data_IF_549639649926
#
_entry.id   IF_549639649926
#
_cell.length_a   1.000
_cell.length_b   1.000
_cell.length_c   1.000
_cell.angle_alpha   90.00
_cell.angle_beta   90.00
_cell.angle_gamma   90.00
#
_symmetry.space_group_name_H-M   'P 1'
#
loop_
_entity.id
_entity.type
_entity.pdbx_description
1 polymer ?
#
# COMPACT_ATOMS: atom_id res chain seq x y z
N UNK A 1 0.99 -29.50 -4.15
CA UNK A 1 0.12 -28.59 -3.30
C UNK A 1 0.53 -28.12 -2.07
N UNK A 2 0.42 -27.19 -1.65
CA UNK A 2 0.07 -26.59 -0.48
C UNK A 2 -1.24 -26.35 -0.21
N UNK A 3 -2.05 -27.37 0.61
CA UNK A 3 -3.82 -27.12 1.17
C UNK A 3 -3.55 -25.47 2.10
N UNK A 4 -2.83 -24.85 2.55
CA UNK A 4 -2.97 -23.82 3.37
C UNK A 4 -2.29 -22.78 2.27
N UNK A 5 -2.62 -22.57 1.15
CA UNK A 5 -2.31 -21.43 0.08
C UNK A 5 -3.69 -21.04 -0.16
N UNK A 6 -3.78 -19.99 0.68
CA UNK A 6 -5.29 -19.05 0.74
C UNK A 6 -5.27 -17.45 1.25
N UNK A 7 -5.71 -16.96 0.74
CA UNK A 7 -5.79 -15.58 0.37
C UNK A 7 -7.77 -14.76 0.56
N UNK A 8 -7.50 -14.26 1.58
CA UNK A 8 -9.34 -13.71 1.60
C UNK A 8 -9.16 -12.04 1.75
N UNK A 9 -9.87 -11.74 0.83
CA UNK A 9 -9.89 -10.21 0.73
C UNK A 9 -11.56 -9.73 1.30
N UNK A 10 -11.25 -8.81 1.76
CA UNK A 10 -12.35 -8.16 2.82
C UNK A 10 -12.59 -6.67 2.54
N UNK A 11 -13.46 -6.33 1.93
CA UNK A 11 -13.65 -4.81 1.80
C UNK A 11 -14.63 -4.24 3.04
N UNK A 12 -14.04 -3.03 3.17
CA UNK A 12 -15.10 -2.72 4.09
C UNK A 12 -14.98 -1.41 4.22
N UNK A 13 -16.02 -0.96 3.88
CA UNK A 13 -17.15 0.29 4.00
C UNK A 13 -16.20 1.34 5.12
N UNK A 14 -15.74 2.37 5.15
CA UNK A 14 -15.01 3.45 5.92
C UNK A 14 -13.92 2.61 6.30
N UNK A 15 -13.19 3.41 7.42
CA UNK A 15 -11.63 3.31 7.50
C UNK A 15 -11.78 2.30 8.68
N UNK A 16 -12.48 1.68 9.15
CA UNK A 16 -12.12 0.45 10.13
C UNK A 16 -13.20 -0.71 10.18
N UNK A 17 -12.75 -1.88 10.75
CA UNK A 17 -13.24 -3.13 10.59
C UNK A 17 -14.19 -2.94 12.10
N UNK A 18 -15.62 -3.06 11.42
CA UNK A 18 -16.71 -2.94 12.54
C UNK A 18 -17.47 -4.15 12.34
N UNK A 19 -17.94 -4.45 13.98
CA UNK A 19 -18.15 -5.72 14.43
C UNK A 19 -20.29 -5.49 14.40
N UNK A 20 -20.56 -7.03 14.79
CA UNK A 20 -21.93 -6.75 15.64
C UNK A 20 -23.25 -6.14 14.75
N UNK A 21 -23.70 -5.08 15.37
CA UNK A 21 -24.73 -4.62 14.60
C UNK A 21 -24.74 -3.26 13.78
N UNK A 22 -23.42 -2.89 14.10
CA UNK A 22 -22.37 -1.78 12.92
C UNK A 22 -21.86 -2.43 11.67
N UNK A 23 -21.22 -3.69 11.32
CA UNK A 23 -20.99 -4.51 10.58
C UNK A 23 -20.85 -3.98 9.25
N UNK A 24 -19.55 -3.68 8.44
CA UNK A 24 -19.37 -3.03 7.55
C UNK A 24 -18.55 -3.80 6.30
N UNK A 25 -18.59 -4.88 6.44
CA UNK A 25 -18.43 -5.48 5.21
C UNK A 25 -18.98 -5.32 3.92
N UNK A 26 -18.49 -4.66 3.04
CA UNK A 26 -19.16 -5.03 1.71
C UNK A 26 -18.88 -6.00 0.29
N UNK A 27 -17.89 -6.50 0.92
CA UNK A 27 -17.41 -7.85 0.08
C UNK A 27 -16.22 -8.24 1.09
N UNK A 28 -16.35 -9.94 0.84
CA UNK A 28 -15.47 -11.04 1.23
C UNK A 28 -15.52 -12.26 0.44
N UNK A 29 -14.35 -12.21 -0.38
CA UNK A 29 -14.44 -13.28 -1.03
C UNK A 29 -13.00 -14.30 -1.16
N UNK A 30 -12.49 -15.22 -0.99
CA UNK A 30 -11.79 -16.29 -0.50
C UNK A 30 -11.22 -16.97 -1.82
N UNK A 31 -9.91 -17.08 -2.22
CA UNK A 31 -9.13 -17.55 -3.17
C UNK A 31 -8.02 -18.82 -2.66
N UNK A 32 -8.30 -19.87 -3.21
CA UNK A 32 -7.71 -20.94 -2.63
C UNK A 32 -7.40 -21.71 -3.78
N UNK A 33 -6.44 -22.04 -4.33
CA UNK A 33 -5.16 -22.66 -5.72
C UNK A 33 -3.85 -22.81 -5.10
N UNK A 34 -3.22 -23.57 -6.21
CA UNK A 34 -1.55 -23.44 -6.01
C UNK A 34 -1.30 -22.31 -6.66
N UNK A 35 -0.25 -21.52 -5.86
CA UNK A 35 0.51 -20.58 -5.98
C UNK A 35 0.81 -19.68 -6.64
N UNK A 36 0.74 -19.84 -7.98
CA UNK A 36 1.07 -19.48 -9.24
C UNK A 36 -0.17 -19.09 -9.45
N UNK A 37 -1.15 -20.04 -9.87
CA UNK A 37 -2.51 -19.95 -9.99
C UNK A 37 -3.06 -18.60 -9.40
N UNK A 38 -3.02 -18.89 -7.83
CA UNK A 38 -3.63 -17.49 -7.00
C UNK A 38 -3.25 -16.41 -7.44
N UNK A 39 -1.78 -15.86 -6.83
CA UNK A 39 -1.58 -14.65 -7.54
C UNK A 39 -2.22 -14.95 -8.77
N UNK A 40 -2.19 -15.43 -10.20
CA UNK A 40 -2.53 -14.56 -11.36
C UNK A 40 -4.23 -14.37 -11.06
N UNK A 41 -5.02 -15.11 -10.73
CA UNK A 41 -6.81 -14.88 -9.53
C UNK A 41 -6.50 -13.80 -8.93
N UNK A 42 -6.02 -13.43 -8.32
CA UNK A 42 -5.76 -12.25 -7.44
C UNK A 42 -5.37 -10.98 -8.21
N UNK A 43 -4.51 -11.51 -8.65
CA UNK A 43 -3.78 -10.07 -9.72
C UNK A 43 -5.13 -9.37 -10.57
N UNK A 44 -5.56 -10.40 -11.23
CA UNK A 44 -7.17 -9.93 -11.92
C UNK A 44 -8.10 -9.40 -11.40
N UNK A 45 -8.29 -9.93 -9.84
CA UNK A 45 -9.28 -9.01 -8.94
C UNK A 45 -9.30 -8.45 -8.44
N UNK A 46 -8.16 -7.66 -7.88
CA UNK A 46 -7.37 -6.75 -7.56
C UNK A 46 -7.54 -5.57 -8.37
N UNK A 47 -7.16 -5.92 -9.69
CA UNK A 47 -6.84 -4.91 -10.53
C UNK A 47 -8.88 -4.01 -10.86
N UNK A 48 -9.30 -5.46 -11.16
CA UNK A 48 -10.95 -5.30 -10.92
C UNK A 48 -11.27 -4.03 -10.01
N UNK A 49 -10.68 -4.38 -8.80
CA UNK A 49 -11.74 -3.79 -7.13
C UNK A 49 -11.13 -2.52 -7.58
N UNK A 50 -9.58 -1.77 -7.47
CA UNK A 50 -8.99 -0.95 -6.95
C UNK A 50 -9.42 0.41 -8.47
N UNK A 51 -9.39 1.58 -7.46
CA UNK A 51 -9.99 3.21 -8.69
C UNK A 51 -8.91 3.39 -9.28
N UNK A 52 -9.04 4.43 -10.52
CA UNK A 52 -7.79 5.50 -10.78
C UNK A 52 -8.26 6.71 -10.18
N UNK A 53 -7.51 7.45 -9.36
CA UNK A 53 -8.19 8.55 -9.30
C UNK A 53 -7.78 9.41 -10.70
N UNK A 54 -8.00 11.21 -10.80
CA UNK A 54 -7.70 11.88 -11.77
C UNK A 54 -7.31 13.63 -11.11
N UNK A 55 -6.19 14.11 -11.26
CA UNK A 55 -5.93 15.62 -10.57
C UNK A 55 -5.76 16.20 -12.13
N UNK A 56 -5.82 17.41 -11.49
CA UNK A 56 -5.17 18.22 -12.61
C UNK A 56 -3.88 18.31 -12.14
N UNK A 57 -2.70 18.48 -12.89
CA UNK A 57 -1.78 18.87 -12.74
C UNK A 57 -1.40 20.28 -12.89
N UNK A 58 -1.02 21.34 -11.90
CA UNK A 58 -1.23 22.33 -12.08
C UNK A 58 -0.02 23.10 -13.16
N UNK A 59 1.20 22.61 -13.00
CA UNK A 59 2.35 22.90 -13.61
C UNK A 59 2.24 22.36 -14.64
N UNK A 60 1.80 21.32 -15.64
CA UNK A 60 1.63 21.22 -16.85
C UNK A 60 0.39 21.72 -17.67
N UNK A 61 -0.40 21.60 -16.53
CA UNK A 61 -2.55 21.86 -17.12
C UNK A 61 -2.73 20.66 -17.57
N UNK A 62 -2.71 19.21 -17.12
CA UNK A 62 -2.93 18.19 -17.64
C UNK A 62 -3.55 17.55 -17.04
N UNK A 63 -4.24 16.86 -16.53
CA UNK A 63 -4.84 15.67 -15.68
C UNK A 63 -3.72 14.35 -15.79
N UNK A 64 -3.49 13.83 -14.62
CA UNK A 64 -2.60 13.25 -14.20
C UNK A 64 -3.51 12.16 -14.14
N UNK A 65 -2.72 10.45 -13.73
CA UNK A 65 -4.23 9.44 -13.66
C UNK A 65 -3.12 8.86 -12.46
N UNK A 66 -3.65 8.66 -10.97
CA UNK A 66 -2.59 7.64 -10.17
C UNK A 66 -3.86 6.26 -9.62
N UNK A 67 -2.91 5.75 -10.02
CA UNK A 67 -3.83 4.42 -9.12
C UNK A 67 -4.38 4.64 -8.01
N UNK A 68 -5.24 3.73 -7.14
CA UNK A 68 -5.46 3.73 -5.76
C UNK A 68 -4.61 3.29 -4.72
N UNK A 69 -4.16 1.94 -5.50
CA UNK A 69 -2.89 1.56 -5.17
C UNK A 69 -2.05 1.19 -6.68
N UNK A 70 -0.50 1.66 -6.51
CA UNK A 70 0.11 1.10 -7.56
C UNK A 70 0.24 -0.57 -7.54
N UNK A 71 0.43 -0.97 -8.56
CA UNK A 71 -0.05 -2.64 -9.48
C UNK A 71 1.21 -3.63 -8.58
N UNK A 72 2.66 -2.57 -9.01
CA UNK A 72 3.59 -3.25 -8.40
C UNK A 72 3.62 -2.98 -6.65
N UNK A 73 3.07 -2.45 -5.99
CA UNK A 73 3.42 -2.17 -4.48
C UNK A 73 2.50 -3.75 -4.06
N UNK A 74 1.58 -3.44 -4.23
CA UNK A 74 0.66 -4.08 -3.72
C UNK A 74 0.91 -6.26 -4.20
N UNK A 75 1.10 -6.00 -5.97
CA UNK A 75 1.30 -7.39 -5.96
C UNK A 75 2.60 -7.65 -5.43
N UNK A 76 3.49 -6.77 -5.53
CA UNK A 76 5.24 -7.37 -4.53
C UNK A 76 4.76 -7.77 -3.21
N UNK A 77 3.83 -7.27 -2.86
CA UNK A 77 3.19 -7.54 -1.05
C UNK A 77 2.59 -8.61 -1.01
N UNK A 78 1.67 -9.52 -2.25
CA UNK A 78 1.01 -10.50 -2.14
C UNK A 78 1.88 -11.67 -2.34
N UNK A 79 2.91 -11.26 -2.94
CA UNK A 79 4.11 -12.55 -3.95
C UNK A 79 5.05 -12.60 -2.43
N UNK A 80 5.14 -11.72 -2.02
CA UNK A 80 6.59 -11.50 -0.62
C UNK A 80 5.56 -12.21 0.41
N UNK A 81 4.24 -12.02 0.82
CA UNK A 81 3.56 -12.45 1.84
C UNK A 81 3.18 -14.32 1.40
N UNK A 82 3.06 -14.16 0.31
CA UNK A 82 2.91 -15.99 -0.13
C UNK A 82 3.99 -16.72 0.52
N UNK A 83 5.40 -16.01 -0.59
CA UNK A 83 6.87 -16.71 -0.02
C UNK A 83 6.93 -16.65 1.84
N UNK A 84 6.66 -15.58 2.51
CA UNK A 84 7.63 -15.66 3.87
C UNK A 84 6.24 -16.50 4.67
N UNK A 85 5.02 -16.82 4.27
CA UNK A 85 3.92 -17.38 5.00
C UNK A 85 4.49 -18.62 5.78
N UNK A 86 3.88 -18.66 7.25
CA UNK A 86 4.06 -19.77 8.05
C UNK A 86 3.02 -20.66 7.78
N UNK A 87 3.44 -21.97 6.41
CA UNK A 87 2.48 -22.86 6.26
C UNK A 87 1.96 -23.74 6.86
N UNK A 88 3.15 -23.88 8.51
CA UNK A 88 3.01 -24.66 9.16
C UNK A 88 1.66 -24.15 9.95
N UNK A 89 1.44 -23.22 10.22
CA UNK A 89 0.21 -22.51 10.88
C UNK A 89 -1.12 -22.99 10.05
N UNK A 90 -1.98 -24.06 10.48
CA UNK A 90 -3.13 -24.51 9.97
C UNK A 90 -4.70 -23.47 10.04
N UNK A 91 -5.75 -23.31 9.49
CA UNK A 91 -6.85 -23.13 9.40
C UNK A 91 -5.93 -21.51 9.31
N UNK A 92 -5.31 -20.80 9.24
CA UNK A 92 -4.92 -19.12 8.91
C UNK A 92 -4.93 -18.95 7.53
N UNK A 93 -4.94 -17.85 6.51
CA UNK A 93 -5.26 -16.85 5.34
C UNK A 93 -4.23 -16.30 5.60
N UNK A 94 -3.73 -15.73 4.18
CA UNK A 94 -3.40 -14.11 4.09
C UNK A 94 -4.63 -13.51 4.19
N UNK A 95 -4.57 -12.12 4.51
CA UNK A 95 -6.12 -11.18 4.42
C UNK A 95 -5.69 -10.10 3.91
N UNK A 96 -6.22 -9.45 2.62
CA UNK A 96 -6.30 -8.41 2.24
C UNK A 96 -7.47 -7.82 2.86
N UNK A 97 -7.65 -7.11 3.42
CA UNK A 97 -8.17 -5.98 4.05
C UNK A 97 -8.39 -4.27 3.27
N UNK A 98 -9.40 -3.99 2.63
CA UNK A 98 -9.43 -2.88 1.61
C UNK A 98 -10.27 -2.10 2.43
N UNK A 99 -10.14 -0.80 3.22
CA UNK A 99 -10.42 -0.03 3.82
C UNK A 99 -11.03 1.54 2.66
N UNK A 100 -11.24 2.35 2.52
CA UNK A 100 -11.62 3.54 2.37
C UNK A 100 -10.01 4.30 1.76
N UNK A 101 -9.31 4.02 3.19
CA UNK A 101 -8.43 5.28 2.94
C UNK A 101 -7.35 4.01 2.94
N UNK A 102 -6.65 2.82 2.92
CA UNK A 102 -5.93 2.31 2.67
C UNK A 102 -6.12 0.73 2.34
N UNK A 103 -5.12 -0.13 2.06
CA UNK A 103 -4.88 -1.50 1.60
C UNK A 103 -3.95 -2.27 2.92
N UNK A 104 -4.71 -3.29 3.47
CA UNK A 104 -3.33 -3.91 4.43
C UNK A 104 -3.45 -5.04 3.93
N UNK A 105 -2.48 -6.08 3.79
CA UNK A 105 -1.86 -7.41 3.67
C UNK A 105 -1.31 -8.10 5.15
N UNK A 106 -1.65 -8.26 5.35
CA UNK A 106 -1.64 -9.27 6.50
C UNK A 106 -0.84 -10.89 6.35
N UNK A 107 0.12 -11.37 6.68
CA UNK A 107 1.00 -12.35 7.10
C UNK A 107 0.70 -13.28 8.05
N UNK A 108 0.51 -14.17 8.02
CA UNK A 108 0.71 -15.98 9.14
C UNK A 108 2.20 -15.34 9.25
N UNK A 109 2.60 -15.71 10.24
CA UNK A 109 3.99 -15.67 10.91
C UNK A 109 4.95 -14.60 11.37
N UNK A 110 6.19 -14.46 12.48
CA UNK A 110 6.50 -13.35 12.85
C UNK A 110 7.64 -12.69 11.94
N UNK A 111 8.02 -11.67 11.47
CA UNK A 111 9.25 -11.62 10.88
C UNK A 111 10.77 -12.87 11.30
N UNK A 112 11.17 -13.01 10.70
CA UNK A 112 12.56 -14.18 10.98
C UNK A 112 13.49 -13.32 12.29
N UNK A 113 14.05 -13.89 12.77
CA UNK A 113 14.60 -13.50 14.21
C UNK A 113 15.82 -12.58 13.65
N UNK A 114 16.85 -12.36 12.33
CA UNK A 114 17.54 -11.13 11.27
C UNK A 114 16.76 -10.21 10.89
N UNK A 115 15.23 -10.17 10.80
CA UNK A 115 14.80 -9.51 10.02
C UNK A 115 13.64 -8.64 11.10
N UNK A 116 14.17 -7.40 10.74
CA UNK A 116 13.25 -5.75 11.48
C UNK A 116 12.83 -5.26 10.66
N UNK A 117 11.69 -4.15 11.34
CA UNK A 117 10.98 -3.25 10.32
C UNK A 117 12.02 -2.69 9.79
N UNK A 118 13.14 -2.32 10.50
CA UNK A 118 14.38 -1.39 10.36
C UNK A 118 15.34 -1.71 9.44
N UNK A 119 15.07 -3.00 9.04
CA UNK A 119 16.52 -3.40 8.36
C UNK A 119 15.83 -4.49 6.85
N UNK A 120 14.42 -4.41 6.66
CA UNK A 120 13.49 -5.21 5.87
C UNK A 120 13.95 -4.97 4.56
N UNK A 121 14.32 -3.61 4.17
CA UNK A 121 14.62 -3.45 3.15
C UNK A 121 15.87 -3.96 2.52
N UNK A 122 17.03 -4.49 3.13
CA UNK A 122 18.45 -4.20 2.89
C UNK A 122 18.85 -6.48 3.39
N UNK A 123 17.70 -6.69 4.44
CA UNK A 123 17.73 -8.02 4.93
C UNK A 123 17.09 -9.09 4.10
N UNK A 124 18.27 -10.29 3.72
CA UNK A 124 17.72 -11.28 3.06
C UNK A 124 17.45 -12.97 3.67
N UNK A 125 16.22 -12.74 3.62
CA UNK A 125 15.72 -13.96 4.41
C UNK A 125 14.30 -14.79 3.83
N UNK A 126 14.51 -15.65 3.02
CA UNK A 126 13.11 -17.01 2.41
C UNK A 126 12.95 -17.94 3.56
N UNK A 127 11.44 -17.76 3.90
CA UNK A 127 11.09 -18.66 4.96
C UNK A 127 10.87 -20.11 4.71
N UNK A 128 10.12 -20.28 3.19
CA UNK A 128 10.44 -21.00 2.58
C UNK A 128 10.85 -20.72 1.01
N UNK A 129 12.03 -21.11 1.24
CA UNK A 129 13.59 -21.28 -0.05
C UNK A 129 13.06 -21.91 -1.16
N UNK A 130 11.99 -23.32 -1.03
CA UNK A 130 11.50 -24.21 -2.09
C UNK A 130 10.57 -23.35 -3.20
N UNK A 131 9.49 -22.40 -2.14
CA UNK A 131 8.29 -21.97 -3.02
C UNK A 131 9.20 -20.50 -3.37
N UNK A 132 10.06 -19.78 -3.05
CA UNK A 132 10.33 -18.38 -3.40
C UNK A 132 11.36 -18.94 -4.76
N UNK A 133 11.87 -19.74 -5.24
CA UNK A 133 12.51 -20.64 -6.26
C UNK A 133 11.74 -20.75 -7.43
N UNK A 134 10.72 -21.71 -6.74
CA UNK A 134 9.74 -21.80 -8.00
C UNK A 134 9.01 -20.31 -8.22
N UNK A 135 8.92 -19.35 -7.63
CA UNK A 135 8.47 -18.41 -8.32
C UNK A 135 9.16 -17.42 -8.72
N UNK A 136 10.66 -17.36 -8.62
CA UNK A 136 11.70 -17.11 -9.25
C UNK A 136 12.03 -17.58 -10.89
N UNK A 137 11.76 -19.06 -10.61
CA UNK A 137 11.86 -19.71 -12.22
C UNK A 137 10.47 -19.18 -12.97
N UNK A 138 9.26 -19.11 -12.16
CA UNK A 138 7.96 -18.51 -13.00
C UNK A 138 8.43 -17.12 -13.13
N UNK A 139 8.59 -16.44 -13.04
CA UNK A 139 9.11 -14.96 -13.22
C UNK A 139 8.26 -13.86 -12.35
N UNK A 140 7.59 -14.65 -11.42
CA UNK A 140 6.73 -13.79 -10.40
C UNK A 140 7.74 -12.78 -9.26
N UNK A 141 9.14 -13.48 -8.95
CA UNK A 141 9.94 -12.80 -8.12
C UNK A 141 11.65 -12.80 -8.55
N UNK A 142 12.42 -11.36 -8.64
CA UNK A 142 13.69 -11.47 -8.84
C UNK A 142 14.15 -11.68 -7.62
N UNK A 143 15.87 -12.23 -7.85
CA UNK A 143 16.63 -12.57 -6.86
C UNK A 143 17.12 -11.40 -6.44
N UNK A 144 17.16 -9.87 -6.69
CA UNK A 144 17.84 -8.84 -6.73
C UNK A 144 17.88 -8.16 -5.19
N UNK A 145 16.61 -9.06 -4.06
CA UNK A 145 16.21 -8.33 -3.08
C UNK A 145 15.53 -7.02 -3.13
N UNK A 146 15.10 -6.63 -4.51
CA UNK A 146 14.30 -5.38 -4.71
C UNK A 146 13.07 -5.25 -3.97
N UNK A 147 12.70 -6.29 -3.79
CA UNK A 147 10.70 -6.41 -3.63
C UNK A 147 10.27 -5.64 -3.26
N UNK A 148 11.14 -5.33 -1.04
CA UNK A 148 10.98 -4.33 -0.71
C UNK A 148 10.84 -2.85 -0.64
N UNK A 149 12.23 -2.52 -1.62
CA UNK A 149 12.51 -1.37 -1.86
C UNK A 149 11.54 -1.10 -3.37
N UNK A 150 11.23 -1.73 -4.22
CA UNK A 150 10.37 -1.53 -5.61
C UNK A 150 8.84 -1.05 -4.67
N UNK A 151 8.15 -1.44 -3.62
CA UNK A 151 7.11 -1.34 -3.08
C UNK A 151 7.46 -0.02 -2.91
N UNK A 152 8.20 0.40 -1.70
CA UNK A 152 8.21 1.79 -1.47
C UNK A 152 8.57 2.99 -2.67
N UNK A 153 9.53 2.32 -3.86
CA UNK A 153 9.87 3.07 -4.83
C UNK A 153 8.53 3.78 -5.77
N UNK A 154 7.34 2.10 -5.84
CA UNK A 154 6.54 2.63 -6.45
C UNK A 154 5.15 3.66 -5.83
N UNK A 155 5.31 3.55 -4.92
CA UNK A 155 4.07 4.57 -3.73
C UNK A 155 4.58 5.56 -3.92
N UNK A 156 5.99 6.41 -3.76
CA UNK A 156 6.88 7.10 -4.05
C UNK A 156 6.13 7.64 -5.58
N UNK A 157 6.61 7.02 -6.80
CA UNK A 157 6.49 7.19 -7.88
C UNK A 157 5.41 7.94 -7.91
N UNK A 158 3.87 7.10 -7.44
CA UNK A 158 2.52 7.50 -7.33
C UNK A 158 2.47 8.55 -6.29
N UNK A 159 3.38 9.39 -5.65
CA UNK A 159 2.88 10.12 -5.14
C UNK A 159 1.67 9.86 -4.10
N UNK A 160 2.03 8.78 -3.36
CA UNK A 160 1.48 8.28 -2.33
C UNK A 160 2.15 7.99 -1.12
N UNK A 161 1.64 7.64 0.23
CA UNK A 161 2.76 8.21 1.39
C UNK A 161 3.11 6.24 1.26
N UNK A 162 4.05 7.03 2.17
CA UNK A 162 5.22 5.73 2.39
C UNK A 162 4.72 4.73 3.16
N UNK A 163 5.01 3.19 2.39
CA UNK A 163 4.62 2.02 2.44
C UNK A 163 4.58 1.63 4.45
N UNK A 164 4.01 1.18 5.18
CA UNK A 164 4.07 1.06 6.58
C UNK A 164 4.45 -0.58 6.90
N UNK A 165 5.24 -0.86 7.49
CA UNK A 165 5.40 -2.64 7.90
C UNK A 165 5.30 -2.53 9.57
N UNK A 166 4.19 -3.28 10.07
CA UNK A 166 3.83 -4.05 11.40
C UNK A 166 4.24 -4.79 11.81
N UNK A 167 4.76 -4.94 12.98
CA UNK A 167 4.93 -6.81 13.56
C UNK A 167 3.69 -6.46 14.71
N UNK A 168 2.55 -7.70 14.52
CA UNK A 168 1.52 -7.75 15.92
C UNK A 168 1.33 -9.33 16.34
N UNK A 169 0.90 -9.52 17.08
CA UNK A 169 0.34 -11.26 17.37
C UNK A 169 0.69 -12.40 16.62
N UNK A 170 2.30 -12.13 16.35
CA UNK A 170 3.02 -13.25 15.47
C UNK A 170 2.24 -12.95 13.77
N UNK A 171 2.02 -11.63 13.67
CA UNK A 171 1.62 -11.77 12.40
C UNK A 171 2.33 -10.51 11.89
N UNK A 172 2.83 -10.16 10.39
CA UNK A 172 3.23 -9.42 9.71
C UNK A 172 2.41 -8.72 8.99
N UNK A 173 2.43 -7.00 8.50
CA UNK A 173 1.06 -6.31 8.17
C UNK A 173 2.37 -5.15 7.43
N UNK A 174 1.25 -5.29 5.85
CA UNK A 174 1.91 -4.43 4.93
C UNK A 174 1.00 -3.57 4.93
N UNK A 175 1.03 -2.09 5.10
CA UNK A 175 -0.14 -1.11 5.05
C UNK A 175 0.40 0.07 4.08
N UNK A 176 -0.38 -0.30 2.97
CA UNK A 176 -0.62 1.01 1.79
C UNK A 176 -1.58 2.23 1.82
N UNK A 177 -1.49 2.87 2.04
CA UNK A 177 -2.50 4.18 1.85
C UNK A 177 -2.80 4.72 0.40
N UNK A 178 -4.07 5.00 0.06
CA UNK A 178 -4.38 5.47 -0.72
C UNK A 178 -4.25 7.37 -1.17
N UNK A 179 -4.25 7.97 0.25
CA UNK A 179 -4.46 9.04 0.53
C UNK A 179 -3.00 9.71 -0.78
N UNK A 180 -3.62 10.38 -1.38
CA UNK A 180 -2.65 11.40 -2.28
C UNK A 180 -2.56 12.39 -1.46
N UNK A 181 -2.60 12.67 -0.14
CA UNK A 181 -2.08 13.57 0.80
C UNK A 181 -0.42 14.08 0.94
N UNK A 182 0.69 13.85 -0.29
CA UNK A 182 1.21 14.09 -0.38
C UNK A 182 1.22 15.11 -0.95
N UNK A 183 0.63 15.86 -1.57
CA UNK A 183 0.76 16.89 -2.64
C UNK A 183 -0.25 17.93 -2.06
N UNK A 184 -1.49 17.76 -1.10
CA UNK A 184 -1.90 18.69 -0.76
C UNK A 184 -1.42 19.43 0.91
N UNK A 185 -0.78 18.17 1.43
CA UNK A 185 -0.95 18.81 2.77
C UNK A 185 1.27 18.34 3.31
N UNK A 186 1.92 18.17 1.94
CA UNK A 186 3.16 18.52 2.43
C UNK A 186 3.69 19.65 1.61
N UNK A 187 2.76 20.40 0.55
CA UNK A 187 2.76 22.06 0.30
C UNK A 187 2.22 22.86 1.43
N UNK A 188 0.84 21.79 1.72
CA UNK A 188 0.49 22.94 3.35
C UNK A 188 1.40 23.07 4.27
N UNK A 189 1.92 22.06 4.62
CA UNK A 189 2.52 21.76 5.80
C UNK A 189 4.54 22.90 5.59
N UNK A 190 4.56 22.04 4.50
CA UNK A 190 6.16 22.96 4.37
C UNK A 190 5.86 24.46 4.05
N UNK A 191 4.63 25.07 3.52
CA UNK A 191 4.14 26.41 3.75
C UNK A 191 4.06 27.12 5.14
N UNK A 192 3.18 26.29 5.42
CA UNK A 192 3.11 27.15 6.94
C UNK A 192 4.30 26.60 7.82
N UNK A 193 4.90 25.32 7.59
CA UNK A 193 6.70 25.76 8.44
C UNK A 193 7.33 27.08 8.02
N UNK A 194 7.12 27.50 6.99
CA UNK A 194 8.02 28.61 6.44
C UNK A 194 7.20 29.81 6.62
N UNK A 195 6.07 30.06 6.65
CA UNK A 195 5.30 31.16 6.27
C UNK A 195 4.62 30.96 8.47
N UNK A 196 4.83 31.83 9.74
CA UNK A 196 4.46 31.98 10.65
C UNK A 196 3.15 32.49 10.85
N UNK A 197 2.53 32.40 9.43
CA UNK A 197 1.06 33.18 9.27
C UNK A 197 -0.44 31.92 9.62
N UNK A 198 -1.50 32.44 10.64
CA UNK A 198 -2.32 31.93 11.36
C UNK A 198 -3.29 31.58 10.05
N UNK A 199 -3.00 30.39 9.11
CA UNK A 199 -3.92 29.91 8.33
C UNK A 199 -5.46 30.01 8.46
N UNK A 200 -5.64 30.04 9.49
CA UNK A 200 -7.09 30.35 9.98
C UNK A 200 -7.92 31.06 9.50
N UNK A 201 -6.96 32.34 9.41
CA UNK A 201 -7.21 33.88 9.59
C UNK A 201 -7.64 34.35 8.12
N UNK A 202 -7.50 33.21 7.26
CA UNK A 202 -7.71 33.10 5.62
C UNK A 202 -9.30 32.85 5.10
N UNK A 203 -9.43 33.85 4.33
CA UNK A 203 -11.20 33.21 3.76
C UNK A 203 -10.74 32.66 2.76
N UNK A 204 -11.78 31.37 2.20
CA UNK A 204 -11.63 30.87 1.13
C UNK A 204 -11.08 31.32 0.05
N UNK A 205 -11.23 32.70 -0.66
CA UNK A 205 -10.58 33.10 -1.95
C UNK A 205 -8.94 33.74 -1.34
N UNK A 206 -8.76 34.15 -0.28
CA UNK A 206 -7.14 34.33 0.07
C UNK A 206 -6.64 33.34 0.02
N UNK A 207 -7.06 31.97 0.45
CA UNK A 207 -6.71 30.87 0.44
C UNK A 207 -6.11 30.64 -0.68
N UNK A 208 -7.05 30.51 -1.84
CA UNK A 208 -6.90 29.65 -3.50
C UNK A 208 -6.11 31.30 -4.11
N UNK A 209 -6.25 32.00 -3.82
CA UNK A 209 -5.06 33.39 -3.92
C UNK A 209 -3.44 32.88 -3.90
N UNK A 210 -3.49 32.55 -2.59
CA UNK A 210 -1.81 31.96 -1.86
C UNK A 210 -1.63 30.71 -2.82
N UNK A 211 -2.61 29.99 -2.59
CA UNK A 211 -1.81 28.54 -3.27
C UNK A 211 -1.60 28.39 -4.82
N UNK A 212 -2.29 29.72 -5.37
CA UNK A 212 -1.67 29.88 -6.93
C UNK A 212 -0.84 31.18 -7.13
N UNK A 213 -0.41 31.47 -6.35
CA UNK A 213 0.91 32.41 -6.49
C UNK A 213 2.23 31.90 -5.48
N UNK A 214 2.04 30.41 -5.36
CA UNK A 214 2.97 29.68 -4.51
C UNK A 214 3.36 28.66 -5.86
N UNK A 215 1.97 27.83 -6.28
CA UNK A 215 1.91 27.18 -6.82
C UNK A 215 2.88 27.61 -8.16
N UNK A 216 2.76 28.75 -8.52
CA UNK A 216 3.62 29.72 -9.69
C UNK A 216 4.64 30.28 -9.86
N UNK A 217 5.41 30.00 -8.34
CA UNK A 217 6.64 30.34 -8.08
C UNK A 217 6.89 32.10 -8.12
N UNK A 218 5.67 33.17 -8.07
CA UNK A 218 5.28 34.61 -8.21
C UNK A 218 5.51 34.98 -7.23
N UNK A 219 5.57 34.64 -5.93
CA UNK A 219 5.33 34.97 -4.46
C UNK A 219 7.37 35.08 -3.78
N UNK A 220 7.66 36.26 -4.27
CA UNK A 220 8.92 36.45 -3.26
C UNK A 220 8.25 37.48 -2.01
N UNK A 221 8.50 36.59 -1.23
CA UNK A 221 8.41 37.05 0.40
C UNK A 221 9.32 38.05 0.53
N UNK A 222 9.22 39.30 0.39
CA UNK A 222 10.28 40.25 0.87
C UNK A 222 10.55 40.20 2.04
#
# INVERSE_FOLDING_TARGET
YIPSASVRYIRYEGTEALTGVSHNVVKDERFENNIPRLIDEIKVFLKASFKDYYFLDMESGKFKKVPEYPEEAWLEGIVNALCHRSYNVQGNAIYIKHFNDRLEIRNSGPLPAQVTIENIKSERFARNPRVARVLEDLGYVRQLNEGVSRIYESMEKSMLSIPEYNESNGNVYLILRNKISGHSKTIHDSVMEKIEIDWMKFNDTQKKIFYYLFANHKATLA
#
